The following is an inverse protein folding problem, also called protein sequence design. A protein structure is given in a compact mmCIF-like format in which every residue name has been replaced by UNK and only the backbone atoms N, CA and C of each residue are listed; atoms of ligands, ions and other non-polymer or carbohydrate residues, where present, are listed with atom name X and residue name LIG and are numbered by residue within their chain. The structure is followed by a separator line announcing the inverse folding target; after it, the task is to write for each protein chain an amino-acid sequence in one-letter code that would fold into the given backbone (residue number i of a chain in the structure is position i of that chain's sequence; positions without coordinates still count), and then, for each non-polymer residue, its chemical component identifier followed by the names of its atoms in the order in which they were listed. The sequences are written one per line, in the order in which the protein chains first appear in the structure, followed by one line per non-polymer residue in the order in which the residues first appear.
data_IF_505376857975
#
_entry.id   IF_505376857975
#
_cell.length_a   1.000
_cell.length_b   1.000
_cell.length_c   1.000
_cell.angle_alpha   90.00
_cell.angle_beta   90.00
_cell.angle_gamma   90.00
#
_symmetry.space_group_name_H-M   'P 1'
#
loop_
_entity.id
_entity.type
_entity.pdbx_description
1 polymer ?
#
# COMPACT_ATOMS: atom_id res chain seq x y z
N UNK A 1 68.69 1.92 49.37
CA UNK A 1 67.69 3.49 49.77
C UNK A 1 66.34 3.70 49.34
N UNK A 2 65.20 3.05 50.04
CA UNK A 2 64.08 3.06 49.73
C UNK A 2 63.42 4.41 49.75
N UNK A 3 63.23 5.09 48.63
CA UNK A 3 62.68 6.84 48.90
C UNK A 3 60.66 6.40 49.37
N UNK A 4 60.40 6.56 50.59
CA UNK A 4 59.03 6.36 50.77
C UNK A 4 58.39 7.67 50.36
N UNK A 5 57.38 7.63 49.58
CA UNK A 5 56.44 8.76 48.82
C UNK A 5 56.26 9.32 50.16
N UNK A 6 56.16 10.93 50.26
CA UNK A 6 55.62 11.93 51.20
C UNK A 6 54.16 11.61 50.91
N UNK A 7 52.91 12.08 52.14
CA UNK A 7 51.80 12.40 51.82
C UNK A 7 50.91 13.24 51.12
N UNK A 8 52.47 14.08 50.34
CA UNK A 8 51.73 15.18 49.64
C UNK A 8 52.02 14.61 48.43
N UNK A 9 52.93 13.74 47.88
CA UNK A 9 52.92 12.95 46.63
C UNK A 9 51.11 11.92 46.55
N UNK A 10 51.14 11.35 47.51
CA UNK A 10 49.97 10.69 47.45
C UNK A 10 48.58 11.04 46.92
N UNK A 11 48.26 12.66 47.65
CA UNK A 11 47.21 13.20 47.67
C UNK A 11 47.52 13.75 46.28
N UNK A 12 48.67 14.23 45.33
CA UNK A 12 48.10 14.44 43.90
C UNK A 12 48.30 13.51 43.13
N UNK A 13 48.40 12.62 43.37
CA UNK A 13 48.60 11.03 42.65
C UNK A 13 46.91 10.42 43.12
N UNK A 14 46.42 10.83 43.68
CA UNK A 14 45.23 10.59 43.46
C UNK A 14 44.12 11.34 43.58
N UNK A 15 44.33 12.36 43.33
CA UNK A 15 43.12 13.36 42.59
C UNK A 15 43.18 13.17 40.97
N UNK A 16 44.05 12.67 40.61
CA UNK A 16 44.16 12.90 39.11
C UNK A 16 43.79 11.33 38.39
N UNK A 17 44.02 10.39 39.45
CA UNK A 17 43.37 8.74 39.01
C UNK A 17 41.52 9.28 38.84
N UNK A 18 41.46 10.09 39.91
CA UNK A 18 40.22 9.84 40.04
C UNK A 18 39.52 11.15 39.00
N UNK A 19 39.90 12.07 38.27
CA UNK A 19 39.71 13.07 37.41
C UNK A 19 39.38 11.94 35.73
N UNK A 20 40.41 10.64 35.61
CA UNK A 20 40.07 10.21 34.30
C UNK A 20 38.95 9.39 34.36
N UNK A 21 38.13 9.26 35.74
CA UNK A 21 37.24 7.81 35.88
C UNK A 21 36.08 8.40 35.23
N UNK A 22 36.04 10.05 35.08
CA UNK A 22 35.02 10.88 34.52
C UNK A 22 34.37 11.41 32.88
N UNK A 23 35.31 10.35 32.12
CA UNK A 23 35.01 11.05 30.99
C UNK A 23 34.47 10.16 30.78
N UNK A 24 32.95 11.15 29.90
CA UNK A 24 31.85 9.53 29.35
C UNK A 24 32.61 8.70 27.96
N UNK A 25 32.54 7.37 28.65
CA UNK A 25 33.02 6.37 27.51
C UNK A 25 31.73 6.72 26.25
N UNK A 26 32.92 6.85 25.18
CA UNK A 26 31.86 7.01 24.06
C UNK A 26 30.49 6.12 23.55
N UNK A 27 29.55 6.35 23.74
CA UNK A 27 28.45 5.93 23.41
C UNK A 27 28.13 5.46 22.60
N UNK A 28 28.86 4.08 22.02
CA UNK A 28 28.69 3.45 21.06
C UNK A 28 27.31 3.27 20.45
N UNK A 29 26.98 4.22 19.54
CA UNK A 29 25.70 4.29 19.28
C UNK A 29 25.61 3.20 18.41
N UNK A 30 24.28 2.51 19.45
CA UNK A 30 23.72 1.18 18.91
C UNK A 30 23.32 1.04 17.87
N UNK A 31 23.65 0.46 16.82
CA UNK A 31 23.76 0.63 15.13
C UNK A 31 21.95 0.15 15.49
N UNK A 32 21.16 0.90 14.29
CA UNK A 32 19.82 0.47 14.16
C UNK A 32 19.68 -0.39 13.49
N UNK A 33 18.47 -2.20 13.46
CA UNK A 33 17.73 -1.84 14.92
C UNK A 33 18.39 -2.63 15.91
N UNK A 34 17.80 -1.82 17.22
CA UNK A 34 18.76 -2.79 18.45
C UNK A 34 17.33 -2.88 19.13
N UNK A 35 15.96 -2.69 19.25
CA UNK A 35 14.76 -3.21 19.36
C UNK A 35 13.78 -3.40 18.45
N UNK A 36 12.59 -4.54 18.94
CA UNK A 36 11.44 -4.74 18.24
C UNK A 36 11.22 -3.65 17.04
N UNK A 37 10.84 -4.10 16.12
CA UNK A 37 10.10 -3.05 15.09
C UNK A 37 8.27 -3.57 15.23
N UNK A 38 7.46 -2.19 14.80
CA UNK A 38 6.27 -2.45 14.38
C UNK A 38 5.87 -1.58 13.14
N UNK A 39 5.65 -2.35 12.24
CA UNK A 39 4.58 -1.95 11.37
C UNK A 39 3.18 -1.81 11.18
N UNK A 40 2.62 -0.64 11.36
CA UNK A 40 0.91 -0.44 11.99
C UNK A 40 0.52 -0.57 10.18
N UNK A 41 -0.82 -1.58 9.74
CA UNK A 41 -1.26 -1.89 8.62
C UNK A 41 -2.32 -0.92 8.92
N UNK A 42 -2.73 -0.09 8.23
CA UNK A 42 -3.87 0.51 7.92
C UNK A 42 -5.40 -0.42 7.32
N UNK A 43 -5.28 -1.20 6.88
CA UNK A 43 -6.11 -2.23 6.43
C UNK A 43 -6.38 -3.22 7.29
N UNK A 44 -7.67 -4.04 7.19
CA UNK A 44 -7.76 -5.36 7.88
C UNK A 44 -7.23 -6.30 7.63
N UNK A 45 -6.79 -7.44 8.73
CA UNK A 45 -6.42 -8.54 8.85
C UNK A 45 -6.53 -9.96 7.42
N UNK A 46 -5.62 -10.18 6.97
CA UNK A 46 -6.08 -11.38 5.50
C UNK A 46 -5.85 -10.50 4.34
N UNK A 47 -6.38 -9.58 4.36
CA UNK A 47 -6.39 -8.75 3.09
C UNK A 47 -5.23 -8.67 2.75
N UNK A 48 -4.77 -8.13 1.01
CA UNK A 48 -3.43 -7.86 0.11
C UNK A 48 -2.13 -7.16 1.29
N UNK A 49 -3.02 -6.22 1.79
CA UNK A 49 -1.96 -5.44 2.44
C UNK A 49 -1.11 -5.86 3.76
N UNK A 50 -2.08 -6.84 3.86
CA UNK A 50 -1.93 -7.62 5.49
C UNK A 50 -0.51 -8.82 5.21
N UNK A 51 -1.23 -9.28 4.26
CA UNK A 51 -0.25 -10.47 4.01
C UNK A 51 0.92 -9.91 3.31
N UNK A 52 0.96 -8.68 2.61
CA UNK A 52 2.65 -8.40 1.85
C UNK A 52 3.05 -7.79 3.64
N UNK A 53 2.27 -7.15 4.13
CA UNK A 53 3.23 -6.91 5.43
C UNK A 53 3.71 -7.25 6.42
N UNK A 54 3.03 -8.08 6.48
CA UNK A 54 3.81 -9.60 7.59
C UNK A 54 5.24 -10.42 6.40
N UNK A 55 5.05 -10.26 5.25
CA UNK A 55 5.97 -11.27 4.58
C UNK A 55 7.31 -10.35 4.27
N UNK A 56 6.66 -9.25 4.26
CA UNK A 56 8.21 -8.10 4.50
C UNK A 56 8.45 -7.97 5.96
N UNK A 57 7.67 -8.07 6.85
CA UNK A 57 8.03 -7.78 8.16
C UNK A 57 8.74 -9.23 8.63
N UNK A 58 8.43 -10.61 7.98
CA UNK A 58 9.46 -11.60 8.70
C UNK A 58 10.76 -10.79 7.79
N UNK A 59 11.19 -11.06 6.37
CA UNK A 59 12.33 -10.68 6.15
C UNK A 59 12.99 -9.57 6.97
N UNK A 60 12.15 -8.85 7.05
CA UNK A 60 12.89 -7.72 7.97
C UNK A 60 13.65 -8.07 9.18
N UNK A 61 12.63 -9.00 9.89
CA UNK A 61 13.29 -9.68 11.06
C UNK A 61 14.41 -10.45 11.32
N UNK A 62 14.34 -11.61 9.56
CA UNK A 62 15.27 -12.12 10.06
C UNK A 62 16.65 -11.50 9.43
N UNK A 63 16.49 -10.43 8.19
CA UNK A 63 17.42 -10.12 8.20
C UNK A 63 18.37 -8.73 9.10
N UNK A 64 17.38 -8.42 10.24
CA UNK A 64 18.01 -7.39 11.58
C UNK A 64 18.36 -8.25 12.67
N UNK A 65 17.70 -9.45 12.68
CA UNK A 65 17.51 -10.27 13.86
C UNK A 65 16.64 -9.71 14.66
N UNK A 66 16.27 -8.53 14.91
CA UNK A 66 15.16 -7.99 15.78
C UNK A 66 13.65 -8.21 15.05
N UNK A 67 12.58 -8.68 16.39
CA UNK A 67 11.15 -9.05 16.25
C UNK A 67 10.60 -8.16 15.15
N UNK A 68 10.01 -7.99 14.20
CA UNK A 68 8.74 -7.33 13.80
C UNK A 68 7.82 -7.75 13.99
N UNK A 69 6.38 -6.69 13.91
CA UNK A 69 5.40 -6.73 14.38
C UNK A 69 4.36 -6.31 13.57
N UNK A 70 3.59 -6.96 13.10
CA UNK A 70 2.19 -6.18 12.26
C UNK A 70 1.18 -5.60 12.97
N UNK A 71 0.97 -4.71 13.37
CA UNK A 71 -0.44 -4.66 13.69
C UNK A 71 -1.78 -3.83 12.88
N UNK A 72 -3.21 -3.92 12.91
CA UNK A 72 -3.78 -3.70 11.50
C UNK A 72 -4.68 -2.86 12.80
N UNK A 73 -4.69 -1.85 11.79
CA UNK A 73 -5.31 -0.93 12.94
C UNK A 73 -6.44 0.33 11.64
N UNK A 74 -7.15 -0.36 10.89
CA UNK A 74 -8.12 -0.50 9.77
C UNK A 74 -8.97 0.65 10.23
N UNK A 75 -9.58 1.11 9.51
CA UNK A 75 -10.83 2.20 9.13
C UNK A 75 -10.29 3.89 8.88
N UNK A 76 -11.10 4.29 8.63
CA UNK A 76 -11.38 5.81 7.76
C UNK A 76 -10.68 5.70 6.94
N UNK A 77 -10.43 5.17 5.66
CA UNK A 77 -9.12 4.46 4.53
C UNK A 77 -7.73 4.72 4.81
N UNK A 78 -7.82 3.95 6.11
CA UNK A 78 -6.19 4.29 6.33
C UNK A 78 -5.93 5.34 7.42
N UNK A 79 -6.55 6.35 7.46
CA UNK A 79 -6.52 7.82 8.81
C UNK A 79 -6.11 7.62 9.84
N UNK A 80 -6.68 6.51 10.58
CA UNK A 80 -7.02 6.02 11.92
C UNK A 80 -5.08 5.14 11.89
N UNK A 81 -4.65 4.48 11.19
CA UNK A 81 -3.11 4.42 11.09
C UNK A 81 -2.16 5.44 10.85
N UNK A 82 -2.51 6.20 9.64
CA UNK A 82 -1.30 7.53 9.75
C UNK A 82 -1.38 8.29 11.19
N UNK A 83 -2.62 8.64 11.66
CA UNK A 83 -2.70 9.62 12.52
C UNK A 83 -1.77 8.47 13.64
N UNK A 84 -1.68 7.34 14.20
CA UNK A 84 -0.79 6.75 15.00
C UNK A 84 0.71 6.85 14.24
N UNK A 85 0.86 7.01 13.30
CA UNK A 85 2.47 6.77 13.11
C UNK A 85 2.89 8.07 12.59
N UNK A 86 2.11 9.02 12.35
CA UNK A 86 2.84 10.72 12.47
C UNK A 86 2.79 11.30 13.98
N UNK A 87 2.40 10.57 14.70
CA UNK A 87 2.53 10.95 16.20
C UNK A 87 3.91 9.85 16.71
N UNK A 88 4.33 8.74 16.29
CA UNK A 88 5.57 7.95 16.81
C UNK A 88 6.75 8.85 16.34
N UNK A 89 7.95 8.25 17.66
CA UNK A 89 8.95 8.84 17.50
C UNK A 89 9.32 8.60 16.05
N UNK A 90 10.28 9.77 15.45
CA UNK A 90 11.10 8.95 14.14
C UNK A 90 12.30 8.39 14.03
N UNK A 91 12.13 7.66 15.02
CA UNK A 91 13.42 6.57 15.03
C UNK A 91 13.45 5.12 14.37
N UNK A 92 12.68 4.97 13.41
CA UNK A 92 12.62 3.95 12.42
C UNK A 92 11.80 2.75 13.05
N UNK A 93 11.69 2.56 14.28
CA UNK A 93 10.75 1.80 14.76
C UNK A 93 9.31 1.53 14.69
N UNK A 94 8.51 2.76 14.42
CA UNK A 94 6.67 2.90 14.23
C UNK A 94 6.96 3.05 12.78
N UNK A 95 6.61 2.01 12.03
CA UNK A 95 6.28 2.54 10.46
C UNK A 95 4.75 1.79 9.59
N UNK A 96 4.24 2.61 9.32
CA UNK A 96 2.91 2.54 8.29
C UNK A 96 3.55 1.55 7.25
N UNK A 97 2.55 0.24 7.22
CA UNK A 97 2.18 -0.25 5.78
C UNK A 97 0.64 0.48 5.33
N UNK A 98 0.81 0.75 3.95
CA UNK A 98 -0.53 1.22 3.70
C UNK A 98 -0.78 1.30 1.89
N UNK A 99 -1.79 2.58 1.26
CA UNK A 99 -1.79 2.06 -0.09
C UNK A 99 -2.16 3.45 -0.36
N UNK A 100 -2.26 3.51 -2.03
CA UNK A 100 -2.27 5.34 -2.49
C UNK A 100 -3.52 5.50 -1.86
N UNK A 101 -4.53 4.96 -1.73
CA UNK A 101 -5.58 5.59 -0.95
C UNK A 101 -5.59 6.52 0.36
N UNK A 102 -4.81 6.24 1.22
CA UNK A 102 -4.23 6.99 2.31
C UNK A 102 -2.93 7.95 2.15
N UNK A 103 -2.08 7.70 1.20
CA UNK A 103 -1.31 8.82 0.87
C UNK A 103 -2.10 10.18 -0.21
N UNK A 104 -3.18 9.74 -0.85
CA UNK A 104 -3.26 10.72 -1.90
C UNK A 104 -4.69 10.58 -1.96
N UNK A 105 -5.14 10.26 -1.95
CA UNK A 105 -7.41 9.99 -2.12
C UNK A 105 -7.72 10.68 -1.22
N UNK A 106 -7.10 10.58 0.08
CA UNK A 106 -7.66 10.84 1.06
C UNK A 106 -7.40 12.55 1.02
N UNK A 107 -6.76 12.78 0.67
CA UNK A 107 -6.49 14.68 0.28
C UNK A 107 -8.06 15.42 -0.21
N UNK A 108 -8.71 14.75 -0.78
CA UNK A 108 -10.15 14.66 -1.48
C UNK A 108 -10.97 14.30 -0.98
N UNK A 109 -11.14 13.23 0.10
CA UNK A 109 -12.07 12.44 0.36
C UNK A 109 -12.84 12.93 2.18
N UNK A 110 -11.52 13.95 2.47
CA UNK A 110 -11.45 14.38 3.87
C UNK A 110 -12.05 15.87 3.89
N UNK A 111 -13.20 16.44 4.92
CA UNK A 111 -12.93 17.89 5.09
C UNK A 111 -11.88 18.34 5.59
N UNK A 112 -11.58 17.35 6.72
CA UNK A 112 -10.55 17.44 7.40
C UNK A 112 -9.80 16.81 7.71
N UNK A 113 -8.59 16.13 7.11
CA UNK A 113 -7.60 14.88 7.31
C UNK A 113 -6.88 14.72 8.50
N UNK A 114 -7.02 14.08 9.33
CA UNK A 114 -6.23 14.47 10.37
C UNK A 114 -4.49 14.13 10.27
N UNK A 115 -4.02 14.23 9.35
CA UNK A 115 -2.46 14.27 8.84
C UNK A 115 -2.30 14.48 7.28
N UNK A 116 -0.92 14.93 6.97
CA UNK A 116 -0.89 15.73 5.91
C UNK A 116 0.46 14.54 5.29
N UNK A 117 0.08 14.28 4.12
CA UNK A 117 0.70 13.07 3.47
C UNK A 117 1.75 12.98 3.16
N UNK A 118 2.15 14.47 2.30
CA UNK A 118 3.56 15.29 1.88
C UNK A 118 4.31 15.65 3.07
N UNK A 119 3.91 16.10 4.16
CA UNK A 119 4.77 16.52 5.29
C UNK A 119 4.79 15.43 6.44
N UNK A 120 3.82 14.47 6.77
CA UNK A 120 4.44 13.56 7.76
C UNK A 120 4.86 12.49 8.40
N UNK A 121 5.02 12.30 6.36
CA UNK A 121 5.61 10.97 6.51
C UNK A 121 7.13 11.06 5.40
N UNK A 122 8.12 10.01 5.68
CA UNK A 122 8.81 9.81 4.89
C UNK A 122 8.80 8.35 4.24
N UNK A 123 8.65 8.36 2.13
CA UNK A 123 8.67 7.43 1.69
C UNK A 123 9.57 6.43 1.77
N UNK A 124 9.38 5.18 2.04
CA UNK A 124 10.40 3.84 2.17
C UNK A 124 10.73 3.22 0.82
N UNK A 125 9.19 2.98 0.24
CA UNK A 125 9.23 1.90 -0.65
C UNK A 125 7.98 1.85 -1.21
N UNK A 126 8.06 1.61 -2.35
CA UNK A 126 6.49 1.41 -2.75
C UNK A 126 6.48 -0.18 -3.77
N UNK A 127 5.37 -0.89 -3.82
CA UNK A 127 5.02 -1.79 -4.25
C UNK A 127 3.23 -1.65 -4.95
N UNK A 128 3.25 -2.35 -6.52
CA UNK A 128 2.41 -2.61 -6.95
C UNK A 128 0.90 -3.38 -6.51
N UNK A 129 -0.07 -2.59 -6.27
CA UNK A 129 -0.88 -3.29 -6.12
C UNK A 129 -1.57 -4.30 -7.00
N UNK A 130 -1.13 -4.46 -7.69
CA UNK A 130 -1.57 -5.24 -8.91
C UNK A 130 -2.50 -5.14 -9.77
N UNK A 131 -2.70 -5.92 -10.57
CA UNK A 131 -3.81 -5.21 -12.04
C UNK A 131 -5.39 -5.72 -11.17
N UNK A 132 -5.82 -4.80 -11.52
CA UNK A 132 -7.69 -5.19 -10.67
C UNK A 132 -8.58 -4.60 -11.47
N UNK A 133 -8.80 -6.58 -12.09
CA UNK A 133 -9.70 -6.76 -13.99
C UNK A 133 -10.85 -6.63 -13.33
N UNK A 134 -11.73 -5.90 -14.49
CA UNK A 134 -13.34 -5.87 -14.67
C UNK A 134 -13.93 -6.95 -14.58
N UNK A 135 -14.64 -7.51 -13.75
CA UNK A 135 -15.21 -9.25 -14.01
C UNK A 135 -16.58 -8.84 -13.64
N UNK A 136 -17.04 -9.70 -14.46
CA UNK A 136 -19.17 -9.77 -15.09
C UNK A 136 -19.53 -10.84 -14.28
N UNK A 137 -20.56 -11.03 -14.03
CA UNK A 137 -21.35 -12.34 -13.56
C UNK A 137 -21.49 -12.92 -14.93
N UNK A 138 -21.56 -14.57 -15.25
CA UNK A 138 -21.21 -15.10 -16.23
C UNK A 138 -23.05 -15.21 -17.06
N UNK A 139 -23.66 -15.33 -15.55
CA UNK A 139 -25.13 -14.91 -16.37
C UNK A 139 -26.02 -14.20 -17.09
N UNK A 140 -24.71 -12.73 -17.38
CA UNK A 140 -24.58 -11.87 -18.21
C UNK A 140 -24.25 -12.47 -19.72
N UNK A 141 -24.51 -11.81 -21.13
CA UNK A 141 -23.88 -11.97 -22.00
C UNK A 141 -22.95 -10.71 -22.57
N UNK A 142 -22.37 -10.37 -20.94
CA UNK A 142 -21.03 -9.89 -21.49
C UNK A 142 -19.45 -10.26 -21.59
N UNK A 143 -18.88 -9.79 -22.60
CA UNK A 143 -17.91 -10.93 -22.72
C UNK A 143 -17.27 -9.84 -22.84
N UNK A 144 -17.10 -8.76 -23.01
CA UNK A 144 -15.72 -7.35 -23.35
C UNK A 144 -16.60 -6.04 -23.08
N UNK A 145 -15.46 -5.07 -23.36
CA UNK A 145 -16.41 -3.78 -22.78
C UNK A 145 -17.26 -3.51 -23.83
N UNK A 146 -17.60 -3.45 -25.34
CA UNK A 146 -18.57 -3.67 -26.21
C UNK A 146 -20.04 -3.92 -25.55
N UNK A 147 -19.33 -5.47 -25.26
CA UNK A 147 -20.98 -5.81 -24.41
C UNK A 147 -21.74 -5.07 -23.68
N UNK A 148 -20.50 -4.86 -22.45
CA UNK A 148 -20.78 -4.12 -21.63
C UNK A 148 -21.61 -3.02 -22.15
N UNK A 149 -20.99 -2.10 -22.94
CA UNK A 149 -21.65 -0.93 -23.17
C UNK A 149 -23.25 -1.19 -24.02
N UNK A 150 -23.24 -2.18 -24.69
CA UNK A 150 -25.06 -2.70 -24.63
C UNK A 150 -25.89 -3.16 -24.08
N UNK A 151 -24.83 -4.14 -22.92
CA UNK A 151 -25.57 -4.39 -21.69
C UNK A 151 -26.30 -3.32 -21.03
N UNK A 152 -25.72 -2.02 -20.78
CA UNK A 152 -25.89 -1.37 -19.77
C UNK A 152 -26.96 -0.48 -20.46
N UNK A 153 -26.93 -0.14 -21.55
CA UNK A 153 -28.11 0.90 -22.45
C UNK A 153 -29.25 0.36 -22.49
N UNK A 154 -29.27 -1.15 -22.57
CA UNK A 154 -30.66 -1.82 -22.70
C UNK A 154 -30.96 -2.50 -20.74
N UNK A 155 -30.22 -2.45 -20.01
CA UNK A 155 -30.46 -2.60 -18.60
C UNK A 155 -30.05 -2.20 -17.33
N UNK A 156 -30.88 -1.95 -16.26
CA UNK A 156 -30.01 -1.35 -14.93
C UNK A 156 -29.16 -2.60 -14.90
N UNK A 157 -27.61 -1.43 -14.56
CA UNK A 157 -26.49 -2.27 -14.42
C UNK A 157 -25.71 -1.37 -13.36
N UNK A 158 -25.60 -2.47 -12.33
CA UNK A 158 -24.80 -2.39 -11.02
C UNK A 158 -23.24 -2.71 -10.92
N UNK A 159 -22.17 -2.05 -10.29
CA UNK A 159 -21.06 -2.27 -10.65
C UNK A 159 -20.52 -2.30 -9.13
N UNK A 160 -20.22 -3.19 -8.62
CA UNK A 160 -19.63 -3.74 -7.43
C UNK A 160 -17.85 -2.33 -7.09
N UNK A 161 -18.08 -2.00 -6.15
CA UNK A 161 -16.68 -1.71 -5.74
C UNK A 161 -16.39 -1.68 -4.14
N UNK A 162 -15.05 -1.49 -3.77
CA UNK A 162 -14.56 -2.40 -2.24
C UNK A 162 -14.74 -0.68 -1.29
N UNK A 163 -15.22 0.01 -2.11
CA UNK A 163 -15.14 1.10 -0.91
C UNK A 163 -15.29 2.60 -2.00
N UNK A 164 -16.48 3.64 -1.43
CA UNK A 164 -16.23 4.83 -2.04
C UNK A 164 -15.04 5.78 -2.25
N UNK A 165 -14.63 6.03 -2.95
CA UNK A 165 -13.70 6.54 -3.70
C UNK A 165 -11.98 5.61 -4.34
N UNK A 166 -12.49 4.51 -3.96
CA UNK A 166 -11.52 3.70 -4.11
C UNK A 166 -10.96 3.19 -6.05
N UNK A 167 -10.44 3.16 -6.70
CA UNK A 167 -9.76 2.41 -7.57
C UNK A 167 -11.09 2.04 -8.30
N UNK A 168 -11.74 1.27 -7.53
CA UNK A 168 -12.45 0.32 -8.50
C UNK A 168 -14.37 1.42 -8.39
N UNK A 169 -14.40 2.22 -7.66
CA UNK A 169 -15.33 3.26 -7.84
C UNK A 169 -15.01 4.52 -9.12
N UNK A 170 -13.67 4.78 -9.09
CA UNK A 170 -12.96 5.65 -9.90
C UNK A 170 -13.40 5.02 -11.74
N UNK A 171 -13.06 3.41 -11.26
CA UNK A 171 -13.07 2.82 -12.78
C UNK A 171 -14.66 2.87 -13.50
N UNK A 172 -16.08 2.69 -12.72
CA UNK A 172 -17.19 2.50 -12.87
C UNK A 172 -17.03 3.62 -13.23
N UNK A 173 -17.00 5.16 -12.42
CA UNK A 173 -17.20 6.32 -13.21
C UNK A 173 -16.45 6.75 -14.46
N UNK A 174 -15.29 6.11 -14.60
CA UNK A 174 -15.12 6.44 -15.70
C UNK A 174 -15.47 5.36 -17.05
N UNK A 175 -15.94 4.30 -16.72
CA UNK A 175 -17.10 3.68 -17.77
C UNK A 175 -17.73 4.27 -18.25
N UNK A 176 -18.84 5.29 -17.32
CA UNK A 176 -19.67 5.85 -17.27
C UNK A 176 -19.42 6.96 -18.12
N UNK A 177 -18.33 7.39 -17.69
CA UNK A 177 -17.96 9.03 -18.52
C UNK A 177 -17.52 8.34 -20.34
N UNK A 178 -16.93 7.30 -20.07
CA UNK A 178 -16.19 6.99 -21.53
C UNK A 178 -17.73 6.66 -22.35
N UNK A 179 -18.43 5.57 -22.19
CA UNK A 179 -19.61 5.33 -22.44
C UNK A 179 -20.76 6.04 -22.55
N UNK A 180 -20.55 7.26 -21.82
CA UNK A 180 -21.97 7.87 -21.44
C UNK A 180 -23.47 7.38 -20.81
N UNK A 181 -22.78 6.13 -20.09
CA UNK A 181 -23.71 5.62 -19.25
C UNK A 181 -24.43 5.62 -17.78
N UNK A 182 -25.01 5.41 -17.52
CA UNK A 182 -25.43 5.56 -15.68
C UNK A 182 -25.13 4.19 -15.05
N UNK A 183 -24.72 3.59 -14.73
CA UNK A 183 -24.14 2.13 -14.10
C UNK A 183 -24.18 2.85 -12.23
N UNK A 184 -24.39 1.89 -11.99
CA UNK A 184 -24.56 2.40 -10.28
C UNK A 184 -23.35 1.98 -10.11
N UNK A 185 -22.66 2.77 -8.86
CA UNK A 185 -21.35 2.16 -8.18
C UNK A 185 -22.10 1.62 -6.74
N UNK A 186 -21.94 0.24 -6.68
CA UNK A 186 -22.54 -0.29 -5.02
C UNK A 186 -21.19 -0.53 -4.45
N UNK A 187 -21.21 0.22 -3.29
CA UNK A 187 -19.90 0.47 -2.23
C UNK A 187 -20.28 -0.89 -1.18
N UNK A 188 -18.64 -1.46 -1.48
CA UNK A 188 -18.60 -2.62 -0.10
C UNK A 188 -18.00 -2.10 0.68
N UNK A 189 -18.03 -2.90 1.73
CA UNK A 189 -16.84 -2.63 2.61
C UNK A 189 -15.15 -3.76 2.75
N UNK A 190 -14.53 -3.16 1.76
CA UNK A 190 -13.88 -4.25 1.14
C UNK A 190 -14.16 -5.54 -0.19
N UNK A 191 -13.23 -5.94 -0.92
CA UNK A 191 -13.78 -7.25 -2.18
C UNK A 191 -14.77 -8.13 -1.79
N UNK A 192 -14.58 -9.10 -1.03
CA UNK A 192 -15.23 -10.29 -0.11
C UNK A 192 -16.65 -10.17 -0.62
N UNK A 193 -17.29 -9.46 0.31
CA UNK A 193 -18.79 -9.53 -0.03
C UNK A 193 -19.17 -9.53 -1.71
N UNK A 194 -18.29 -8.40 -1.93
CA UNK A 194 -18.71 -7.39 -3.34
C UNK A 194 -18.77 -8.89 -4.16
N UNK A 195 -18.00 -9.53 -4.08
CA UNK A 195 -17.48 -10.84 -4.91
C UNK A 195 -18.67 -12.05 -4.97
N UNK A 196 -18.82 -11.94 -3.44
CA UNK A 196 -20.50 -13.26 -3.14
C UNK A 196 -21.47 -12.26 -4.11
N UNK A 197 -21.49 -11.07 -4.46
CA UNK A 197 -22.79 -10.53 -4.67
C UNK A 197 -22.52 -10.74 -6.37
N UNK A 198 -21.64 -10.54 -6.73
CA UNK A 198 -21.01 -10.80 -7.78
C UNK A 198 -21.26 -12.30 -8.44
N UNK A 199 -20.99 -13.34 -7.68
CA UNK A 199 -21.22 -14.79 -8.13
C UNK A 199 -22.43 -15.24 -7.80
N UNK A 200 -23.52 -14.28 -6.66
CA UNK A 200 -24.79 -14.48 -6.89
C UNK A 200 -25.92 -14.02 -7.99
N UNK A 201 -25.30 -13.32 -8.79
CA UNK A 201 -25.69 -12.20 -9.95
C UNK A 201 -26.80 -11.31 -9.22
N UNK A 202 -25.96 -10.65 -8.07
CA UNK A 202 -26.87 -9.69 -7.26
C UNK A 202 -26.29 -8.54 -7.63
N UNK A 203 -25.02 -8.51 -8.38
CA UNK A 203 -24.33 -7.74 -9.24
C UNK A 203 -24.34 -7.90 -10.67
N UNK A 204 -24.25 -7.04 -11.47
CA UNK A 204 -23.44 -7.33 -13.05
C UNK A 204 -22.40 -7.41 -12.89
N UNK A 205 -21.26 -7.14 -12.11
CA UNK A 205 -19.95 -6.99 -12.12
C UNK A 205 -19.40 -6.56 -10.82
N UNK A 206 -17.64 -6.22 -11.04
CA UNK A 206 -17.01 -5.16 -9.97
C UNK A 206 -15.93 -5.30 -10.65
N UNK A 207 -15.18 -4.21 -10.11
CA UNK A 207 -13.59 -4.23 -9.97
C UNK A 207 -12.62 -4.21 -8.81
N UNK A 208 -11.96 -5.46 -9.05
CA UNK A 208 -10.73 -5.78 -7.84
C UNK A 208 -9.77 -6.82 -8.10
N UNK A 209 -8.68 -7.42 -7.33
CA UNK A 209 -7.97 -7.85 -7.37
C UNK A 209 -8.09 -9.24 -7.41
N UNK A 210 -7.09 -9.94 -8.20
CA UNK A 210 -7.16 -11.23 -8.91
C UNK A 210 -7.56 -12.34 -8.04
N UNK A 211 -6.52 -11.94 -6.71
CA UNK A 211 -6.69 -13.01 -5.95
C UNK A 211 -8.03 -13.08 -5.07
N UNK A 212 -8.78 -12.12 -4.70
CA UNK A 212 -10.15 -11.90 -3.87
C UNK A 212 -11.09 -12.28 -5.21
N UNK A 213 -10.78 -12.28 -6.53
CA UNK A 213 -11.77 -12.42 -7.66
C UNK A 213 -11.61 -14.19 -7.67
N UNK A 214 -10.61 -14.81 -7.84
CA UNK A 214 -10.46 -16.00 -7.75
C UNK A 214 -11.58 -17.18 -7.43
N UNK A 215 -12.32 -16.48 -6.36
CA UNK A 215 -13.63 -17.27 -5.90
C UNK A 215 -14.51 -17.06 -7.05
N UNK A 216 -14.99 -16.42 -7.57
CA UNK A 216 -16.08 -16.17 -9.11
C UNK A 216 -15.20 -16.60 -10.45
N UNK A 217 -13.85 -16.41 -10.60
CA UNK A 217 -13.45 -16.64 -12.11
C UNK A 217 -13.03 -18.63 -11.75
N UNK A 218 -12.23 -19.05 -10.81
CA UNK A 218 -12.44 -20.43 -10.49
C UNK A 218 -13.72 -21.12 -10.54
N UNK A 219 -14.31 -20.58 -10.21
CA UNK A 219 -15.88 -21.21 -9.90
C UNK A 219 -16.86 -20.80 -11.66
N UNK A 220 -16.15 -20.51 -12.08
CA UNK A 220 -16.91 -20.40 -13.47
C UNK A 220 -18.31 -19.08 -13.61
N UNK A 221 -18.25 -18.26 -11.98
CA UNK A 221 -19.39 -17.41 -11.91
C UNK A 221 -19.45 -16.14 -12.27
N UNK A 222 -17.45 -15.65 -12.67
CA UNK A 222 -17.19 -14.57 -12.64
C UNK A 222 -16.42 -14.44 -14.75
N UNK A 223 -16.44 -13.92 -14.89
CA UNK A 223 -15.46 -13.06 -16.29
C UNK A 223 -14.96 -12.43 -16.20
N UNK A 224 -13.74 -12.35 -16.31
CA UNK A 224 -12.82 -10.77 -16.66
C UNK A 224 -12.97 -10.26 -17.80
N UNK A 225 -13.47 -8.99 -18.19
CA UNK A 225 -13.66 -9.21 -19.48
C UNK A 225 -12.50 -7.67 -19.99
N UNK A 226 -12.03 -7.13 -18.87
CA UNK A 226 -10.43 -6.14 -19.19
C UNK A 226 -9.90 -5.57 -18.14
N UNK A 227 -8.66 -5.50 -17.92
CA UNK A 227 -7.59 -5.24 -17.27
C UNK A 227 -6.73 -3.93 -17.74
N UNK A 228 -6.73 -3.02 -16.32
CA UNK A 228 -6.22 -1.81 -16.18
C UNK A 228 -4.52 -1.64 -16.67
N UNK A 229 -4.45 -1.03 -16.90
CA UNK A 229 -2.77 -0.75 -17.37
C UNK A 229 -2.52 -0.64 -19.18
N UNK A 230 -1.04 -0.94 -19.41
CA UNK A 230 -0.76 -1.00 -20.79
C UNK A 230 -0.09 -2.53 -21.19
N UNK A 231 -0.52 -3.46 -20.15
CA UNK A 231 -0.09 -4.86 -20.66
C UNK A 231 -1.04 -5.49 -20.13
N UNK A 232 -1.27 -6.60 -20.90
CA UNK A 232 -2.38 -7.69 -20.34
C UNK A 232 -1.50 -8.20 -19.09
N UNK A 233 -2.27 -9.11 -18.04
CA UNK A 233 -1.90 -9.37 -17.21
C UNK A 233 -1.53 -10.82 -17.56
N UNK A 234 -0.10 -11.15 -16.96
CA UNK A 234 0.48 -12.35 -16.51
C UNK A 234 -0.93 -13.92 -16.19
N UNK A 235 -1.35 -13.67 -15.50
CA UNK A 235 -2.59 -14.65 -14.98
C UNK A 235 -3.78 -14.68 -15.60
N UNK A 236 -4.26 -13.21 -16.82
CA UNK A 236 -5.16 -13.39 -17.72
C UNK A 236 -4.28 -13.23 -18.98
N UNK A 237 -3.82 -13.52 -19.32
CA UNK A 237 -3.50 -13.47 -21.05
C UNK A 237 -3.91 -13.23 -21.75
N UNK A 238 -5.59 -13.66 -21.95
CA UNK A 238 -6.62 -13.53 -22.62
C UNK A 238 -6.78 -12.78 -22.83
N UNK A 239 -7.39 -11.89 -21.55
CA UNK A 239 -8.33 -10.92 -21.73
C UNK A 239 -7.71 -9.50 -21.67
N UNK A 240 -8.20 -8.49 -22.89
CA UNK A 240 -7.51 -7.54 -23.28
C UNK A 240 -7.25 -6.48 -22.52
N UNK A 241 -6.65 -5.76 -22.48
CA UNK A 241 -6.33 -4.18 -21.56
C UNK A 241 -7.82 -3.70 -22.06
N UNK A 242 -7.78 -2.36 -21.00
CA UNK A 242 -8.85 -1.40 -21.64
C UNK A 242 -8.53 -0.35 -22.85
N UNK A 243 -7.49 -0.66 -23.00
CA UNK A 243 -6.67 0.78 -23.75
C UNK A 243 -6.65 -0.70 -25.13
N UNK A 244 -6.45 -1.86 -25.37
CA UNK A 244 -6.81 -2.88 -26.13
C UNK A 244 -8.24 -2.46 -27.21
N UNK A 245 -9.17 -2.23 -25.98
CA UNK A 245 -10.80 -2.09 -26.22
C UNK A 245 -11.10 -0.88 -26.94
N UNK A 246 -9.75 0.06 -26.92
CA UNK A 246 -10.47 1.73 -27.59
C UNK A 246 -10.70 2.48 -26.29
N UNK A 247 -10.46 2.18 -25.11
CA UNK A 247 -10.86 3.06 -23.79
C UNK A 247 -9.24 3.15 -23.32
N UNK A 248 -9.38 4.56 -23.81
CA UNK A 248 -7.61 5.22 -23.08
C UNK A 248 -7.79 6.36 -22.38
N UNK A 249 -9.05 6.51 -21.32
CA UNK A 249 -9.32 6.93 -19.94
C UNK A 249 -7.47 6.41 -19.03
N UNK A 250 -7.20 7.61 -18.71
CA UNK A 250 -6.20 7.79 -17.46
C UNK A 250 -6.56 7.09 -16.56
N UNK A 251 -7.78 6.75 -15.98
CA UNK A 251 -8.40 6.04 -14.78
C UNK A 251 -7.95 4.47 -15.04
N UNK A 252 -7.62 4.11 -15.85
CA UNK A 252 -7.13 2.43 -16.55
C UNK A 252 -5.81 2.58 -16.84
N UNK A 253 -5.18 3.38 -16.74
CA UNK A 253 -3.60 3.44 -17.56
C UNK A 253 -2.46 4.03 -15.73
N UNK A 254 -3.16 4.34 -14.96
CA UNK A 254 -2.79 4.07 -13.57
C UNK A 254 -2.94 3.41 -12.04
N UNK A 255 -2.36 2.63 -11.23
CA UNK A 255 -2.13 1.79 -10.61
C UNK A 255 -2.43 2.10 -9.48
N UNK A 256 -2.95 1.96 -8.37
CA UNK A 256 -3.30 1.82 -6.59
C UNK A 256 -1.74 1.16 -6.49
N UNK A 257 -1.31 1.69 -5.13
CA UNK A 257 -0.27 1.24 -5.04
C UNK A 257 -0.18 0.36 -3.51
N UNK A 258 0.41 0.17 -3.33
CA UNK A 258 1.21 -0.24 -1.40
C UNK A 258 2.34 0.14 -1.19
N UNK A 259 2.54 1.00 -0.17
CA UNK A 259 4.03 1.48 0.35
C UNK A 259 4.06 1.17 2.01
N UNK A 260 5.24 1.48 1.88
CA UNK A 260 6.04 1.51 3.75
C UNK A 260 6.37 3.12 3.17
N UNK A 261 5.18 3.30 4.68
CA UNK A 261 6.24 4.89 4.80
C UNK A 261 6.65 4.81 6.72
N UNK A 262 7.28 5.89 6.48
CA UNK A 262 7.70 6.20 8.30
C UNK A 262 7.59 7.52 8.48
N UNK A 263 7.00 8.32 10.14
CA UNK A 263 7.80 9.47 10.11
C UNK A 263 8.77 10.53 9.63
N UNK A 264 8.11 11.75 9.45
CA UNK A 264 9.02 12.55 8.63
C UNK A 264 10.26 12.73 8.67
N UNK A 265 10.46 12.59 9.88
CA UNK A 265 11.73 13.34 10.48
C UNK A 265 13.01 12.14 10.93
N UNK A 266 12.60 10.39 10.27
CA UNK A 266 13.04 9.88 10.54
C UNK A 266 14.61 9.93 9.73
N UNK A 267 15.94 8.93 10.62
CA UNK A 267 17.30 9.25 9.78
C UNK A 267 17.64 8.98 8.26
N UNK A 268 18.27 9.28 7.10
CA UNK A 268 18.17 9.11 6.11
C UNK A 268 18.63 7.44 6.11
N UNK A 269 20.21 7.25 6.89
CA UNK A 269 20.40 5.99 6.89
C UNK A 269 19.37 4.75 6.93
N UNK A 270 18.32 5.18 8.43
CA UNK A 270 17.67 4.43 8.45
C UNK A 270 16.04 4.01 7.38
N UNK A 271 16.24 4.68 6.18
CA UNK A 271 15.12 4.76 5.30
C UNK A 271 15.80 4.58 4.76
N UNK A 272 17.18 4.63 3.84
CA UNK A 272 17.92 3.61 2.68
C UNK A 272 17.75 2.74 3.41
N UNK A 273 18.17 2.15 4.81
CA UNK A 273 18.59 0.41 4.79
C UNK A 273 17.40 -0.50 4.97
N UNK A 274 15.80 0.36 5.08
CA UNK A 274 14.84 -0.41 5.51
C UNK A 274 14.34 -0.40 3.46
N UNK A 275 14.32 0.87 2.89
CA UNK A 275 14.07 0.77 1.17
C UNK A 275 15.23 -0.64 0.42
N UNK A 276 16.49 -0.52 1.26
CA UNK A 276 17.10 -1.19 0.51
C UNK A 276 16.75 -2.96 0.56
N UNK A 277 16.03 -3.06 2.30
CA UNK A 277 15.70 -4.68 2.66
C UNK A 277 14.73 -4.70 1.82
N UNK A 278 13.67 -3.38 1.39
CA UNK A 278 12.68 -3.72 0.72
C UNK A 278 12.59 -4.83 -0.35
N UNK A 279 13.42 -3.44 -1.23
CA UNK A 279 13.62 -4.17 -2.44
C UNK A 279 14.86 -5.69 -2.58
N UNK A 280 15.56 -6.28 -1.31
CA UNK A 280 15.66 -7.36 -1.19
C UNK A 280 15.02 -8.42 -1.45
N UNK A 281 14.09 -8.30 -0.20
CA UNK A 281 13.29 -8.68 0.23
C UNK A 281 12.16 -9.40 -0.95
N UNK A 282 11.94 -8.12 -2.18
CA UNK A 282 10.82 -8.96 -3.02
C UNK A 282 11.64 -9.68 -4.17
N UNK A 283 12.99 -10.36 -3.82
CA UNK A 283 13.17 -10.74 -4.80
C UNK A 283 13.65 -12.43 -3.89
N UNK A 284 13.13 -12.41 -2.73
CA UNK A 284 13.21 -14.36 -1.89
C UNK A 284 11.76 -14.87 -2.79
N UNK A 285 11.98 -16.35 -2.76
CA UNK A 285 11.20 -17.23 -3.02
C UNK A 285 9.58 -16.74 -2.64
N UNK A 286 9.81 -16.57 -1.06
CA UNK A 286 8.29 -16.07 -0.46
C UNK A 286 7.80 -15.29 -1.18
N UNK A 287 8.24 -13.92 -1.07
CA UNK A 287 7.74 -12.78 -1.68
C UNK A 287 7.47 -12.95 -3.19
N UNK A 288 7.83 -13.73 -4.06
CA UNK A 288 7.73 -13.66 -5.42
C UNK A 288 6.44 -14.92 -5.51
N UNK A 289 6.21 -15.97 -4.63
CA UNK A 289 5.34 -17.13 -4.76
C UNK A 289 3.74 -15.97 -4.32
N UNK A 290 3.74 -15.06 -3.23
CA UNK A 290 2.54 -14.32 -2.78
C UNK A 290 2.50 -13.29 -3.98
N UNK A 291 3.43 -12.77 -4.80
CA UNK A 291 3.59 -11.67 -5.86
C UNK A 291 2.99 -12.68 -7.20
N UNK A 292 2.96 -13.94 -7.06
CA UNK A 292 2.42 -14.35 -8.56
C UNK A 292 0.79 -15.40 -7.80
N UNK A 293 0.53 -15.62 -6.68
CA UNK A 293 -0.98 -15.64 -6.35
C UNK A 293 -1.56 -14.55 -6.37
N UNK A 294 -1.19 -12.96 -6.38
CA UNK A 294 -1.72 -12.21 -6.79
C UNK A 294 -1.80 -11.18 -7.95
N UNK A 295 -1.15 -11.83 -8.71
CA UNK A 295 -1.25 -11.73 -10.05
C UNK A 295 -0.76 -10.21 -9.84
N UNK A 296 0.75 -10.15 -9.69
CA UNK A 296 1.38 -8.93 -8.54
C UNK A 296 3.18 -9.29 -10.26
N UNK A 297 3.14 -8.13 -10.76
CA UNK A 297 4.37 -8.32 -11.49
C UNK A 297 5.59 -7.72 -11.35
N UNK A 298 5.43 -6.70 -10.44
CA UNK A 298 6.19 -6.18 -9.95
C UNK A 298 6.39 -5.95 -8.00
N UNK A 299 7.97 -6.41 -7.56
CA UNK A 299 7.72 -6.24 -6.48
C UNK A 299 8.31 -4.93 -5.54
N UNK A 300 8.36 -4.97 -4.52
CA UNK A 300 8.94 -3.77 -4.07
C UNK A 300 9.91 -3.02 -4.69
N UNK A 301 9.81 -1.79 -4.82
CA UNK A 301 10.84 -0.56 -5.50
C UNK A 301 11.07 -0.21 -3.67
N UNK A 302 12.12 0.97 -4.89
CA UNK A 302 12.64 1.71 -3.77
C UNK A 302 12.41 3.27 -3.17
N UNK A 303 12.82 3.94 -2.09
CA UNK A 303 12.16 5.31 -1.92
C UNK A 303 12.45 5.66 -2.81
N UNK A 304 13.34 6.21 -3.99
CA UNK A 304 13.25 7.25 -4.99
C UNK A 304 12.04 6.96 -5.84
N UNK A 305 12.28 5.50 -5.93
CA UNK A 305 11.17 5.06 -7.23
C UNK A 305 9.66 5.77 -6.71
N UNK A 306 9.58 5.36 -5.17
CA UNK A 306 8.02 6.18 -4.55
C UNK A 306 8.05 7.47 -4.60
N UNK A 307 8.86 8.07 -4.45
CA UNK A 307 8.84 9.50 -4.51
C UNK A 307 8.85 10.36 -5.88
N UNK A 308 8.75 9.63 -6.82
CA UNK A 308 8.89 9.85 -8.79
C UNK A 308 7.40 9.64 -8.93
N UNK A 309 6.89 8.50 -8.04
CA UNK A 309 5.41 7.80 -8.50
C UNK A 309 4.53 9.49 -7.33
N UNK A 310 4.98 9.07 -6.08
CA UNK A 310 3.96 10.28 -5.88
C UNK A 310 3.95 11.80 -6.73
N UNK A 311 4.92 12.24 -7.02
CA UNK A 311 5.33 13.10 -7.99
C UNK A 311 4.22 13.36 -9.24
N UNK A 312 4.81 12.39 -9.99
CA UNK A 312 3.81 12.23 -11.22
C UNK A 312 2.41 11.77 -11.21
N UNK A 313 2.13 10.44 -10.42
CA UNK A 313 0.43 10.25 -10.23
C UNK A 313 -0.50 10.90 -8.91
N UNK A 314 0.48 11.45 -8.52
CA UNK A 314 -0.40 12.16 -7.03
C UNK A 314 -1.49 12.69 -7.74
N UNK A 315 -0.96 13.72 -8.33
CA UNK A 315 -2.18 14.83 -9.42
C UNK A 315 -2.87 14.10 -10.18
N UNK A 316 -2.70 13.48 -10.92
CA UNK A 316 -3.81 12.32 -12.03
C UNK A 316 -4.70 11.97 -10.48
N UNK A 317 -4.45 10.95 -9.38
CA UNK A 317 -5.15 10.76 -8.74
C UNK A 317 -6.41 11.48 -8.21
N UNK A 318 -5.66 12.89 -7.78
CA UNK A 318 -6.86 13.91 -7.38
C UNK A 318 -7.47 14.43 -8.17
N UNK A 319 -7.31 14.31 -9.59
CA UNK A 319 -7.99 14.87 -10.43
C UNK A 319 -9.21 13.35 -10.76
N UNK A 320 -9.12 12.55 -10.76
CA UNK A 320 -9.75 11.16 -10.95
C UNK A 320 -10.68 11.18 -9.76
N UNK A 321 -10.07 11.47 -8.20
CA UNK A 321 -10.96 11.56 -7.18
C UNK A 321 -12.05 12.65 -6.97
N UNK A 322 -11.50 13.84 -7.48
CA UNK A 322 -12.11 14.96 -7.48
C UNK A 322 -13.50 14.83 -8.34
N UNK A 323 -13.08 14.23 -9.78
CA UNK A 323 -13.96 13.86 -10.92
C UNK A 323 -15.08 12.91 -10.04
N UNK A 324 -15.22 12.28 -9.39
CA UNK A 324 -16.16 11.47 -8.94
C UNK A 324 -17.40 12.34 -8.04
N UNK A 325 -17.36 13.40 -7.95
CA UNK A 325 -18.14 14.39 -7.39
C UNK A 325 -18.43 13.68 -5.97
N UNK A 326 -18.02 12.85 -5.00
CA UNK A 326 -17.79 12.36 -3.25
C UNK A 326 -17.61 13.76 -2.61
N UNK A 327 -19.21 14.04 -1.74
CA UNK A 327 -18.78 14.69 -0.90
C UNK A 327 -17.82 14.54 0.77
N UNK A 328 -16.52 14.89 0.36
CA UNK A 328 -16.13 14.91 1.34
C UNK A 328 -16.53 14.69 3.11
N UNK A 329 -15.86 13.78 3.59
CA UNK A 329 -16.09 13.10 4.80
C UNK A 329 -15.90 14.04 5.64
#
# INVERSE_FOLDING_TARGET
MIVRPSRRDVLRYGTAATAAALLPAPAIAQAWPSKPIRIICGYPAGGLTDIFARAYGEYISQKTGQPVTVENKAGASGAIAAEQVKSAPADGYTLMWTISTTMIMNKVLFKKLPYDPDKDFVPISWMDAGHLPTIVNTNTPIKDLADLDRFARANKTSLGTYGAGSYSHVAVEALNRNFKLQMEAVHYRGEAPMWVDVGSASLTGGSGSYAAAASVLQTGKGRAIAVPTKKRMRKLPDVPTFLEQGVSDVAFQVQGFICLVGPAAMPKDIVLKLSDMMVEGGKTERIQKILDTFGIDVAAQDHVFFEKILAEQGPVWIDLVKGLNIEPQ
#
